data_IF_429200768393
#
_entry.id   IF_429200768393
#
_cell.length_a   1.000
_cell.length_b   1.000
_cell.length_c   1.000
_cell.angle_alpha   90.00
_cell.angle_beta   90.00
_cell.angle_gamma   90.00
#
_symmetry.space_group_name_H-M   'P 1'
#
loop_
_entity.id
_entity.type
_entity.pdbx_description
1 polymer ?
#
# COMPACT_ATOMS: atom_id res chain seq x y z
N UNK A 1 -22.42 21.15 -2.87
CA UNK A 1 -23.45 20.52 -1.91
C UNK A 1 -23.50 21.11 -0.88
N UNK A 2 -24.34 20.35 0.20
CA UNK A 2 -24.51 20.51 1.63
C UNK A 2 -23.95 19.83 2.27
N UNK A 3 -23.90 19.43 3.80
CA UNK A 3 -23.32 18.20 4.40
C UNK A 3 -23.91 18.93 5.93
N UNK A 4 -24.44 17.93 6.36
CA UNK A 4 -24.70 18.35 8.17
C UNK A 4 -23.12 17.88 8.71
N UNK A 5 -23.19 18.48 9.98
CA UNK A 5 -22.35 18.46 10.85
C UNK A 5 -23.23 17.69 11.84
N UNK A 6 -22.29 16.67 12.51
CA UNK A 6 -22.34 16.17 13.62
C UNK A 6 -21.68 16.70 15.08
N UNK A 7 -22.44 16.38 16.03
CA UNK A 7 -21.99 16.44 17.86
C UNK A 7 -21.11 14.68 18.09
N UNK A 8 -21.02 14.84 19.62
CA UNK A 8 -20.92 14.34 20.37
C UNK A 8 -21.59 13.22 20.48
N UNK A 9 -22.98 13.23 20.36
CA UNK A 9 -23.94 12.52 20.36
C UNK A 9 -24.88 12.12 19.58
N UNK A 10 -24.34 12.49 17.78
CA UNK A 10 -24.32 11.77 16.68
C UNK A 10 -25.87 12.37 15.70
N UNK A 11 -25.88 14.01 17.34
CA UNK A 11 -27.51 14.82 16.11
C UNK A 11 -26.67 15.74 15.34
N UNK A 12 -27.44 15.93 14.68
CA UNK A 12 -27.37 17.19 13.43
C UNK A 12 -26.79 18.44 13.98
N UNK A 13 -26.24 19.39 14.25
CA UNK A 13 -26.02 20.49 14.63
C UNK A 13 -25.71 21.85 13.82
N UNK A 14 -24.97 22.09 12.81
CA UNK A 14 -24.72 22.88 11.65
C UNK A 14 -24.60 22.05 10.31
N UNK A 15 -25.03 22.82 9.36
CA UNK A 15 -24.90 22.53 8.03
C UNK A 15 -23.84 23.33 7.31
N UNK A 16 -22.98 22.83 6.63
CA UNK A 16 -21.93 22.95 5.76
C UNK A 16 -21.94 22.89 4.53
N UNK A 17 -21.55 23.93 3.54
CA UNK A 17 -21.08 23.50 2.21
C UNK A 17 -19.60 22.80 1.93
N UNK A 18 -20.04 21.93 1.06
CA UNK A 18 -18.74 21.07 0.52
C UNK A 18 -17.84 21.81 -0.74
N UNK A 19 -16.66 21.43 -0.19
CA UNK A 19 -15.58 22.01 -1.43
C UNK A 19 -15.51 21.48 -2.66
N UNK A 20 -15.63 22.32 -3.98
CA UNK A 20 -15.97 21.82 -5.10
C UNK A 20 -15.32 20.47 -5.48
N UNK A 21 -13.69 20.08 -5.10
CA UNK A 21 -13.40 18.83 -4.70
C UNK A 21 -14.24 17.71 -4.26
N UNK A 22 -15.07 17.36 -4.02
CA UNK A 22 -15.96 16.56 -3.50
C UNK A 22 -17.15 16.24 -4.59
N UNK A 23 -16.93 17.30 -5.34
CA UNK A 23 -18.24 17.27 -6.94
C UNK A 23 -17.81 16.65 -8.20
N UNK A 24 -16.20 16.50 -8.33
CA UNK A 24 -15.48 16.63 -9.17
C UNK A 24 -15.91 14.93 -9.99
N UNK A 25 -15.20 14.95 -11.29
CA UNK A 25 -15.62 13.55 -11.93
C UNK A 25 -14.57 12.40 -11.66
N UNK A 26 -15.34 11.35 -11.04
CA UNK A 26 -14.49 10.63 -10.18
C UNK A 26 -13.24 9.42 -11.57
N UNK A 27 -11.72 9.60 -11.46
CA UNK A 27 -11.67 8.96 -12.56
C UNK A 27 -10.45 7.63 -11.75
N UNK A 28 -11.39 6.74 -12.24
CA UNK A 28 -10.65 5.66 -11.70
C UNK A 28 -8.93 4.65 -12.16
N UNK A 29 -9.23 5.19 -13.23
CA UNK A 29 -8.03 5.19 -13.93
C UNK A 29 -6.27 5.73 -13.30
N UNK A 30 -6.92 7.04 -13.19
CA UNK A 30 -5.34 8.24 -13.42
C UNK A 30 -5.37 7.80 -11.49
N UNK A 31 -6.80 7.46 -10.38
CA UNK A 31 -6.38 6.79 -9.45
C UNK A 31 -5.36 5.48 -9.10
N UNK A 32 -5.61 4.97 -9.99
CA UNK A 32 -4.68 3.46 -10.07
C UNK A 32 -3.65 3.37 -10.37
N UNK A 33 -3.24 4.33 -11.37
CA UNK A 33 -1.90 4.94 -12.08
C UNK A 33 -1.25 5.64 -10.90
N UNK A 34 -1.75 6.04 -9.87
CA UNK A 34 -1.07 6.88 -8.98
C UNK A 34 -1.21 6.15 -7.65
N UNK A 35 -1.52 5.02 -7.11
CA UNK A 35 -1.62 4.14 -6.01
C UNK A 35 -0.42 3.11 -6.66
N UNK A 36 -0.18 2.49 -8.19
CA UNK A 36 0.66 1.91 -8.47
C UNK A 36 2.14 2.37 -7.97
N UNK A 37 2.69 3.60 -8.37
CA UNK A 37 3.01 4.78 -8.51
C UNK A 37 3.79 4.75 -7.04
N UNK A 38 2.83 4.73 -6.48
CA UNK A 38 3.34 4.84 -4.58
C UNK A 38 2.93 4.06 -4.28
N UNK A 39 3.54 2.54 -4.50
CA UNK A 39 3.63 1.45 -3.91
C UNK A 39 5.87 1.48 -3.59
N UNK A 40 5.49 1.05 -2.48
CA UNK A 40 7.22 1.40 -1.74
C UNK A 40 7.57 -0.24 -1.60
N UNK A 41 8.13 -1.36 -2.86
CA UNK A 41 9.07 -1.91 -2.80
C UNK A 41 10.61 -1.92 -1.94
N UNK A 42 10.64 -2.87 -0.99
CA UNK A 42 12.03 -3.29 -0.60
C UNK A 42 12.78 -4.13 -1.44
N UNK A 43 13.85 -3.49 -2.31
CA UNK A 43 14.51 -4.72 -3.18
C UNK A 43 15.50 -5.52 -2.46
N UNK A 44 15.19 -6.47 -3.32
CA UNK A 44 15.94 -7.97 -3.29
C UNK A 44 16.81 -8.42 -4.49
N UNK A 45 17.49 -9.59 -4.06
CA UNK A 45 18.48 -9.74 -4.98
C UNK A 45 19.25 -11.32 -4.12
N UNK A 46 19.53 -12.32 -4.81
CA UNK A 46 20.56 -13.28 -4.70
C UNK A 46 21.77 -12.11 -4.52
N UNK A 47 22.84 -13.27 -3.86
CA UNK A 47 24.03 -12.51 -3.64
C UNK A 47 24.83 -12.63 -5.39
N UNK A 48 25.36 -12.18 -6.03
CA UNK A 48 25.95 -11.77 -7.66
C UNK A 48 26.54 -13.28 -7.54
N UNK A 49 27.06 -14.00 -6.28
CA UNK A 49 28.25 -14.59 -6.03
C UNK A 49 27.31 -16.29 -6.56
N UNK A 50 25.92 -16.07 -6.22
CA UNK A 50 25.30 -16.87 -5.74
C UNK A 50 24.97 -18.18 -6.73
N UNK A 51 25.77 -19.39 -6.50
CA UNK A 51 25.80 -20.28 -7.54
C UNK A 51 27.29 -20.58 -8.16
N UNK A 52 28.08 -19.38 -8.31
CA UNK A 52 29.16 -19.74 -8.89
C UNK A 52 30.57 -19.34 -7.81
N UNK A 53 30.15 -19.74 -6.44
CA UNK A 53 31.47 -19.70 -5.34
C UNK A 53 31.63 -21.06 -5.56
N UNK A 54 32.27 -21.60 -6.38
CA UNK A 54 33.01 -22.92 -6.34
C UNK A 54 34.28 -22.83 -6.58
N UNK A 55 35.16 -23.40 -5.90
CA UNK A 55 36.76 -23.53 -5.76
C UNK A 55 37.56 -23.97 -7.46
N UNK A 56 36.98 -25.41 -7.44
CA UNK A 56 37.56 -26.33 -7.78
C UNK A 56 37.45 -26.30 -9.51
N UNK A 57 38.30 -26.24 -9.95
CA UNK A 57 38.36 -25.81 -11.68
C UNK A 57 37.77 -26.45 -12.30
N UNK A 58 36.91 -25.78 -13.27
CA UNK A 58 35.59 -26.17 -14.38
C UNK A 58 35.88 -27.21 -14.94
N UNK A 59 35.47 -28.48 -15.52
CA UNK A 59 35.79 -29.50 -16.75
C UNK A 59 35.86 -28.59 -17.98
N UNK A 60 36.91 -29.20 -18.60
CA UNK A 60 37.43 -28.85 -19.34
C UNK A 60 36.41 -29.38 -21.12
N UNK A 61 35.96 -28.34 -21.88
CA UNK A 61 35.38 -28.47 -23.11
C UNK A 61 36.55 -29.34 -24.56
N UNK A 62 37.67 -29.25 -24.16
CA UNK A 62 39.06 -29.92 -24.92
C UNK A 62 39.21 -31.34 -25.09
N UNK A 63 39.12 -31.92 -26.36
CA UNK A 63 39.31 -33.04 -26.55
C UNK A 63 40.70 -33.88 -26.12
N UNK A 64 40.58 -35.14 -25.58
CA UNK A 64 41.72 -35.91 -25.03
C UNK A 64 42.75 -34.90 -23.30
N UNK A 65 42.41 -34.25 -23.03
CA UNK A 65 42.57 -33.44 -22.18
C UNK A 65 42.02 -33.46 -20.18
N UNK A 66 43.50 -33.55 -19.88
CA UNK A 66 42.82 -33.68 -17.90
C UNK A 66 41.82 -32.93 -17.85
N UNK A 67 40.93 -33.53 -16.91
CA UNK A 67 39.74 -32.89 -16.49
C UNK A 67 38.27 -32.67 -17.78
N UNK A 68 38.81 -33.42 -19.20
CA UNK A 68 37.61 -33.67 -20.11
C UNK A 68 36.39 -34.17 -19.26
N UNK A 69 35.13 -33.54 -20.27
CA UNK A 69 33.86 -34.07 -20.10
C UNK A 69 34.05 -35.67 -21.43
N UNK A 70 34.52 -34.73 -22.16
CA UNK A 70 34.52 -35.49 -23.92
C UNK A 70 34.51 -37.14 -23.74
N UNK A 71 33.56 -37.78 -24.02
CA UNK A 71 33.77 -39.44 -24.21
C UNK A 71 33.50 -40.43 -22.78
N UNK A 72 32.95 -39.90 -22.04
CA UNK A 72 32.51 -40.38 -20.96
C UNK A 72 30.93 -40.52 -20.43
N UNK A 73 29.92 -40.45 -21.52
CA UNK A 73 28.65 -40.80 -21.71
C UNK A 73 27.75 -39.62 -21.10
N UNK A 74 28.41 -38.42 -20.74
CA UNK A 74 27.78 -37.63 -19.52
C UNK A 74 27.37 -36.33 -20.68
N UNK A 75 26.51 -35.61 -20.22
CA UNK A 75 26.21 -34.40 -20.46
C UNK A 75 27.26 -33.07 -20.10
N UNK A 76 27.70 -32.30 -21.19
CA UNK A 76 28.56 -30.94 -21.39
C UNK A 76 28.33 -29.82 -20.70
N UNK A 77 27.65 -30.11 -20.01
CA UNK A 77 27.61 -29.04 -18.87
C UNK A 77 28.73 -28.65 -17.85
N UNK A 78 28.98 -27.06 -17.48
CA UNK A 78 30.23 -27.00 -16.41
C UNK A 78 29.72 -27.68 -15.24
N UNK A 79 30.83 -28.50 -14.78
CA UNK A 79 31.05 -29.52 -13.65
C UNK A 79 32.06 -28.24 -12.79
N UNK A 80 32.22 -28.21 -11.38
CA UNK A 80 32.69 -28.34 -10.06
C UNK A 80 33.37 -29.74 -9.83
N UNK A 81 34.62 -29.97 -9.84
CA UNK A 81 35.51 -31.02 -9.58
C UNK A 81 36.02 -31.38 -8.20
N UNK A 82 35.25 -32.42 -7.53
CA UNK A 82 35.97 -32.19 -6.34
C UNK A 82 37.09 -33.21 -5.85
N UNK A 83 37.96 -33.83 -6.96
CA UNK A 83 38.51 -34.92 -6.61
C UNK A 83 40.01 -34.30 -7.44
N UNK A 84 41.06 -34.23 -6.85
CA UNK A 84 42.29 -33.24 -7.31
C UNK A 84 43.35 -34.48 -7.99
N UNK A 85 43.37 -35.71 -7.33
CA UNK A 85 44.20 -36.54 -8.03
C UNK A 85 42.95 -37.86 -8.66
N UNK A 86 43.46 -39.05 -9.15
CA UNK A 86 43.06 -40.24 -10.17
C UNK A 86 42.83 -39.93 -10.97
N UNK A 87 42.43 -41.25 -11.97
CA UNK A 87 41.77 -41.73 -13.38
C UNK A 87 40.36 -40.74 -13.76
N UNK A 88 39.25 -41.29 -12.17
CA UNK A 88 38.09 -40.49 -12.43
C UNK A 88 37.78 -39.47 -11.51
N UNK A 89 36.97 -38.54 -12.48
CA UNK A 89 36.90 -37.40 -11.20
C UNK A 89 35.52 -37.30 -10.43
N UNK A 90 35.07 -37.27 -9.36
CA UNK A 90 33.98 -37.14 -8.75
C UNK A 90 33.81 -35.39 -8.96
N UNK A 91 32.56 -35.46 -9.71
CA UNK A 91 31.78 -34.01 -10.20
C UNK A 91 30.78 -33.98 -10.10
N UNK A 92 30.06 -32.63 -9.81
CA UNK A 92 28.60 -32.36 -10.09
C UNK A 92 28.59 -31.25 -11.09
N UNK A 93 27.16 -30.83 -11.72
CA UNK A 93 27.17 -30.46 -12.55
C UNK A 93 27.10 -28.75 -11.66
N UNK A 94 27.07 -27.76 -11.90
CA UNK A 94 27.36 -26.12 -11.46
C UNK A 94 27.06 -25.26 -12.22
N UNK A 95 27.57 -23.94 -11.84
CA UNK A 95 27.07 -22.45 -12.47
C UNK A 95 25.40 -22.25 -13.16
N UNK A 96 24.72 -23.32 -13.45
CA UNK A 96 23.63 -23.18 -14.59
C UNK A 96 22.31 -23.69 -14.05
N UNK A 97 21.55 -22.86 -14.19
CA UNK A 97 19.70 -22.63 -13.54
C UNK A 97 19.32 -23.90 -13.37
N UNK A 98 19.85 -24.81 -14.28
CA UNK A 98 19.09 -26.28 -14.40
C UNK A 98 19.57 -27.15 -13.31
N UNK A 99 20.46 -27.03 -12.56
CA UNK A 99 21.06 -27.85 -11.54
C UNK A 99 21.20 -27.78 -10.09
N UNK A 100 21.24 -28.19 -9.45
CA UNK A 100 21.19 -28.12 -7.92
C UNK A 100 22.23 -27.33 -7.66
N UNK A 101 22.07 -26.21 -6.70
CA UNK A 101 23.43 -25.48 -6.35
C UNK A 101 24.03 -24.33 -7.93
N UNK A 102 23.42 -24.48 -8.47
CA UNK A 102 23.48 -23.49 -9.79
C UNK A 102 22.87 -22.09 -9.63
N UNK A 103 23.58 -21.08 -10.28
CA UNK A 103 23.21 -20.05 -10.48
C UNK A 103 21.42 -20.11 -10.88
N UNK A 104 20.59 -19.23 -10.77
CA UNK A 104 19.16 -18.83 -10.87
C UNK A 104 19.36 -18.12 -12.49
N UNK A 105 18.79 -18.03 -13.63
CA UNK A 105 18.64 -17.51 -14.39
C UNK A 105 17.34 -16.54 -14.56
N UNK A 106 18.42 -15.26 -15.00
CA UNK A 106 17.90 -14.08 -14.72
C UNK A 106 17.47 -13.70 -13.08
N UNK A 107 18.68 -13.64 -12.23
CA UNK A 107 18.08 -12.98 -10.90
C UNK A 107 17.88 -11.82 -11.11
N UNK A 108 16.83 -11.52 -9.91
CA UNK A 108 16.70 -10.12 -9.65
C UNK A 108 17.35 -9.34 -9.61
N UNK A 109 17.95 -8.12 -10.22
CA UNK A 109 18.67 -7.20 -9.59
C UNK A 109 18.15 -5.76 -9.27
N UNK A 110 18.85 -5.76 -7.84
CA UNK A 110 18.55 -4.19 -6.77
C UNK A 110 18.60 -2.87 -7.90
N UNK A 111 19.05 -2.81 -8.73
CA UNK A 111 18.91 -1.62 -9.61
C UNK A 111 17.87 -1.23 -10.23
N UNK A 112 16.99 -2.25 -10.93
CA UNK A 112 16.17 -2.60 -11.52
C UNK A 112 14.70 -2.61 -10.96
N UNK A 113 15.26 -2.88 -8.91
CA UNK A 113 13.68 -2.23 -8.64
C UNK A 113 13.93 -0.65 -7.98
N UNK A 114 15.09 -0.47 -7.56
CA UNK A 114 15.17 1.11 -7.22
C UNK A 114 14.64 2.11 -8.36
N UNK A 115 14.54 1.54 -9.73
CA UNK A 115 13.48 2.53 -10.60
C UNK A 115 12.13 2.68 -10.17
N UNK A 116 11.37 3.90 -9.45
CA UNK A 116 10.56 4.24 -9.32
C UNK A 116 9.68 4.70 -10.33
N UNK A 117 8.43 4.34 -10.35
CA UNK A 117 7.48 4.84 -11.29
C UNK A 117 7.44 6.78 -11.06
N UNK A 118 8.05 7.43 -12.02
CA UNK A 118 7.19 8.89 -11.72
C UNK A 118 5.59 9.14 -11.83
N UNK A 119 5.67 10.34 -11.28
CA UNK A 119 3.95 11.09 -11.58
C UNK A 119 3.90 12.34 -11.82
N UNK A 120 3.22 13.08 -12.53
CA UNK A 120 2.93 14.23 -13.04
C UNK A 120 2.12 14.79 -11.55
N UNK A 121 2.41 16.15 -11.03
CA UNK A 121 2.24 16.79 -10.17
C UNK A 121 0.81 16.97 -10.16
N UNK A 122 -0.07 17.12 -11.61
CA UNK A 122 -1.62 17.12 -12.12
C UNK A 122 -2.49 16.23 -12.09
N UNK A 123 -1.66 14.78 -12.50
CA UNK A 123 -2.17 13.66 -12.39
C UNK A 123 -2.15 13.42 -10.62
N UNK A 124 -1.49 13.60 -9.71
CA UNK A 124 -1.59 13.94 -8.60
C UNK A 124 -2.62 14.42 -7.95
N UNK A 125 -2.77 15.33 -8.29
CA UNK A 125 -3.67 16.47 -7.69
C UNK A 125 -5.30 15.97 -8.41
N UNK A 126 -5.82 15.62 -9.59
CA UNK A 126 -6.58 15.17 -10.22
C UNK A 126 -6.95 13.41 -9.41
N UNK A 127 -5.77 12.92 -9.02
CA UNK A 127 -6.67 11.61 -8.30
C UNK A 127 -6.69 11.73 -6.84
N UNK A 128 -6.65 13.12 -6.23
CA UNK A 128 -7.02 13.38 -5.04
C UNK A 128 -8.35 13.98 -4.90
N UNK A 129 -8.52 14.85 -6.02
CA UNK A 129 -10.03 15.00 -5.95
C UNK A 129 -10.99 13.70 -6.32
N UNK A 130 -10.38 13.35 -7.55
CA UNK A 130 -11.36 11.73 -7.73
C UNK A 130 -11.07 11.03 -6.17
N UNK A 131 -10.76 10.96 -5.67
CA UNK A 131 -10.56 10.06 -4.04
C UNK A 131 -11.50 10.96 -3.12
N UNK A 132 -11.43 11.84 -3.64
CA UNK A 132 -12.29 12.77 -2.31
C UNK A 132 -13.79 12.90 -2.73
N UNK A 133 -13.79 13.05 -4.21
CA UNK A 133 -15.37 12.67 -4.87
C UNK A 133 -15.97 11.13 -4.31
N UNK A 134 -15.20 10.48 -4.41
CA UNK A 134 -15.41 8.90 -4.02
C UNK A 134 -15.37 8.73 -2.97
N UNK A 135 -15.24 9.58 -1.77
CA UNK A 135 -15.76 9.26 -0.08
C UNK A 135 -16.92 9.90 -0.30
N UNK A 136 -17.44 10.93 -0.80
CA UNK A 136 -18.61 11.41 -0.91
C UNK A 136 -19.78 10.66 -1.65
N UNK A 137 -19.64 9.76 -2.75
CA UNK A 137 -20.37 8.87 -3.55
C UNK A 137 -20.86 7.45 -2.72
N UNK A 138 -21.97 7.19 -2.34
CA UNK A 138 -22.47 6.35 -1.92
C UNK A 138 -22.36 4.76 -2.29
N UNK A 139 -22.12 4.81 -3.95
CA UNK A 139 -22.14 3.86 -4.77
C UNK A 139 -20.69 3.45 -4.63
N UNK A 140 -19.62 4.42 -4.88
CA UNK A 140 -18.26 4.06 -4.57
C UNK A 140 -17.87 3.17 -2.58
N UNK A 141 -18.20 3.90 -2.18
CA UNK A 141 -17.53 3.24 -0.93
C UNK A 141 -18.62 2.01 -0.31
N UNK A 142 -20.38 1.79 -0.86
CA UNK A 142 -20.49 0.55 -1.00
C UNK A 142 -20.21 -0.44 -1.56
N UNK A 143 -19.27 -0.31 -3.17
CA UNK A 143 -18.62 -0.90 -3.46
C UNK A 143 -16.83 -1.27 -2.77
N UNK A 144 -16.71 -1.09 -2.50
CA UNK A 144 -15.76 -1.24 -1.95
C UNK A 144 -15.86 -1.46 -0.77
N UNK A 145 -16.41 -1.85 0.66
CA UNK A 145 -16.52 -2.59 1.62
C UNK A 145 -17.55 -4.01 1.09
N UNK A 146 -17.47 -5.35 1.50
CA UNK A 146 -18.23 -6.24 0.86
C UNK A 146 -19.48 -6.32 1.60
N UNK A 147 -19.49 -6.05 3.06
CA UNK A 147 -20.80 -6.07 3.94
C UNK A 147 -21.68 -4.87 3.46
N UNK A 148 -21.05 -3.96 2.92
CA UNK A 148 -22.02 -2.52 2.98
C UNK A 148 -22.96 -2.86 1.31
N UNK A 149 -22.51 -3.43 0.26
CA UNK A 149 -23.19 -4.01 -0.49
C UNK A 149 -24.27 -3.52 -1.27
N UNK A 150 -25.40 -3.91 -0.15
CA UNK A 150 -26.57 -3.78 -0.37
C UNK A 150 -27.64 -2.83 0.43
N UNK A 151 -26.20 -1.92 1.01
CA UNK A 151 -26.63 -0.57 1.83
C UNK A 151 -27.33 0.98 1.23
N UNK A 152 -28.33 0.93 2.04
CA UNK A 152 -28.35 2.72 1.86
C UNK A 152 -27.60 3.75 2.14
N UNK A 153 -26.26 4.37 2.21
CA UNK A 153 -25.88 4.90 3.21
C UNK A 153 -25.88 6.46 2.81
N UNK A 154 -26.75 7.30 3.57
CA UNK A 154 -27.35 8.09 3.65
C UNK A 154 -25.65 9.30 4.52
N UNK A 155 -25.98 10.37 4.43
CA UNK A 155 -25.61 11.31 4.44
C UNK A 155 -23.78 11.42 4.70
N UNK A 156 -23.35 10.94 2.99
CA UNK A 156 -21.89 11.07 3.06
C UNK A 156 -21.15 12.43 2.33
N UNK A 157 -20.31 12.93 2.64
CA UNK A 157 -19.59 12.48 3.38
C UNK A 157 -19.94 12.78 4.91
N UNK A 158 -19.71 12.05 6.13
CA UNK A 158 -19.55 12.42 7.77
C UNK A 158 -18.65 13.41 8.16
N UNK A 159 -19.29 14.76 9.01
CA UNK A 159 -18.65 16.13 9.13
C UNK A 159 -18.72 15.92 10.19
N UNK A 160 -18.10 16.15 11.76
CA UNK A 160 -18.16 15.63 13.04
C UNK A 160 -17.49 17.24 13.36
N UNK A 161 -17.93 17.78 14.47
CA UNK A 161 -17.01 18.68 15.35
C UNK A 161 -15.78 18.56 15.91
N UNK A 162 -15.05 19.29 15.86
CA UNK A 162 -13.26 19.11 16.26
C UNK A 162 -13.57 18.64 17.99
N UNK A 163 -14.22 18.79 18.59
CA UNK A 163 -14.53 18.59 19.78
C UNK A 163 -14.26 16.87 20.33
N UNK A 164 -14.70 16.28 19.14
CA UNK A 164 -14.86 14.82 18.85
C UNK A 164 -13.21 14.11 19.15
N UNK A 165 -12.28 14.93 18.60
CA UNK A 165 -11.17 14.60 18.93
C UNK A 165 -10.56 14.45 20.17
N UNK A 166 -10.83 14.86 21.10
CA UNK A 166 -10.45 15.99 22.29
C UNK A 166 -10.93 14.47 23.47
N UNK A 167 -12.06 13.55 22.98
CA UNK A 167 -12.85 12.47 23.90
C UNK A 167 -11.29 11.35 24.42
N UNK A 168 -12.14 10.96 25.56
CA UNK A 168 -11.18 9.76 25.66
C UNK A 168 -11.55 8.78 24.89
N UNK A 169 -10.81 7.31 24.63
CA UNK A 169 -11.02 6.59 23.52
C UNK A 169 -12.27 5.79 24.06
N UNK A 170 -12.82 5.27 25.62
CA UNK A 170 -14.48 4.67 25.40
C UNK A 170 -15.15 5.82 24.85
N UNK A 171 -15.15 7.14 25.33
CA UNK A 171 -16.14 7.94 24.83
C UNK A 171 -16.12 8.25 23.15
N UNK A 172 -14.95 8.62 22.39
CA UNK A 172 -14.84 8.12 21.18
C UNK A 172 -15.45 6.89 20.14
N UNK A 173 -15.26 5.75 20.94
CA UNK A 173 -16.03 4.70 20.50
C UNK A 173 -17.51 4.82 20.47
N UNK A 174 -17.65 5.32 21.69
CA UNK A 174 -19.27 5.36 21.44
C UNK A 174 -20.13 6.46 20.54
N UNK A 175 -19.37 7.59 20.88
CA UNK A 175 -19.67 8.94 19.50
C UNK A 175 -19.69 8.39 18.09
N UNK A 176 -18.67 7.16 17.86
CA UNK A 176 -18.28 6.63 16.40
C UNK A 176 -19.49 5.86 16.20
N UNK A 177 -20.14 4.64 17.09
CA UNK A 177 -21.35 3.81 17.25
C UNK A 177 -22.44 4.92 16.83
N UNK A 178 -22.92 5.98 17.18
CA UNK A 178 -23.89 6.60 17.18
C UNK A 178 -23.79 7.83 15.85
N UNK A 179 -22.67 7.89 15.40
CA UNK A 179 -22.81 8.98 13.92
C UNK A 179 -22.83 7.73 13.01
N UNK A 180 -22.18 6.79 12.80
CA UNK A 180 -21.74 5.57 11.42
C UNK A 180 -23.36 4.97 11.86
N UNK A 181 -23.62 4.27 12.93
CA UNK A 181 -24.56 3.56 13.49
C UNK A 181 -23.66 2.45 13.36
N UNK A 182 -24.42 1.07 13.45
CA UNK A 182 -24.20 -0.15 13.85
C UNK A 182 -23.33 -1.23 12.97
N UNK A 183 -23.69 -1.06 11.61
CA UNK A 183 -23.19 -1.84 10.35
C UNK A 183 -21.92 -1.06 10.24
N UNK A 184 -21.93 0.68 9.72
CA UNK A 184 -20.96 1.18 8.71
C UNK A 184 -19.62 0.93 10.14
N UNK A 185 -20.34 0.87 11.26
CA UNK A 185 -19.12 1.08 12.44
C UNK A 185 -18.31 -0.40 12.89
N UNK A 186 -18.94 -1.62 12.28
CA UNK A 186 -18.24 -2.64 12.17
C UNK A 186 -16.87 -2.87 11.22
N UNK A 187 -17.48 -2.06 10.53
CA UNK A 187 -16.05 -1.76 9.10
C UNK A 187 -15.14 -0.81 9.90
N UNK A 188 -15.81 0.26 10.42
CA UNK A 188 -14.94 1.04 11.00
C UNK A 188 -13.83 1.02 11.62
N UNK A 189 -13.87 -0.03 12.74
CA UNK A 189 -12.99 -0.27 13.11
C UNK A 189 -11.95 -1.43 12.49
N UNK A 190 -10.76 -1.69 12.98
CA UNK A 190 -9.57 -2.63 13.00
C UNK A 190 -9.90 -3.72 13.10
N UNK A 191 -10.47 -5.08 12.07
CA UNK A 191 -10.77 -6.33 12.38
C UNK A 191 -9.10 -6.83 11.94
N UNK A 192 -8.57 -7.83 12.95
CA UNK A 192 -7.38 -8.14 12.39
C UNK A 192 -7.28 -9.55 12.21
N UNK A 193 -7.40 -10.17 11.09
CA UNK A 193 -6.78 -11.89 10.71
C UNK A 193 -5.36 -12.30 10.66
N UNK A 194 -5.26 -13.74 10.73
CA UNK A 194 -3.80 -13.81 10.67
C UNK A 194 -3.66 -14.57 9.12
N UNK A 195 -2.35 -13.56 8.71
CA UNK A 195 -2.38 -13.62 6.83
C UNK A 195 -1.73 -14.93 6.45
N UNK A 196 -2.86 -15.38 5.49
CA UNK A 196 -2.53 -16.56 5.58
C UNK A 196 -0.97 -17.30 4.57
N UNK A 197 -0.56 -18.10 4.20
CA UNK A 197 0.82 -18.56 3.48
C UNK A 197 2.10 -17.74 4.02
N UNK A 198 3.31 -17.79 3.48
CA UNK A 198 4.57 -17.10 3.83
C UNK A 198 4.62 -15.84 4.37
N UNK A 199 3.95 -14.72 4.09
CA UNK A 199 3.83 -13.41 4.44
C UNK A 199 3.73 -13.79 6.10
N UNK A 200 3.24 -14.10 6.42
CA UNK A 200 3.99 -14.66 8.20
C UNK A 200 4.76 -14.64 8.71
N UNK A 201 5.56 -15.37 7.75
CA UNK A 201 6.48 -15.46 8.83
C UNK A 201 7.31 -14.72 8.26
N UNK A 202 7.40 -13.39 7.29
CA UNK A 202 7.98 -12.50 6.62
C UNK A 202 7.83 -10.79 7.32
N UNK A 203 7.44 -10.85 8.54
CA UNK A 203 7.37 -9.77 9.56
C UNK A 203 5.53 -8.66 9.45
N UNK A 204 5.17 -10.11 8.37
CA UNK A 204 3.55 -9.70 7.79
C UNK A 204 1.98 -10.82 8.51
N UNK A 205 2.64 -10.71 10.24
CA UNK A 205 1.27 -12.10 10.62
C UNK A 205 -0.09 -11.69 10.60
N UNK A 206 -0.37 -10.34 10.60
CA UNK A 206 -1.42 -10.02 10.54
C UNK A 206 -2.22 -9.27 9.71
N UNK A 207 -3.04 -9.19 9.11
CA UNK A 207 -3.75 -8.79 7.78
C UNK A 207 -4.82 -7.79 8.46
N UNK A 208 -5.12 -6.82 8.39
CA UNK A 208 -6.14 -5.96 8.85
C UNK A 208 -7.03 -5.41 7.59
N UNK A 209 -8.34 -4.77 7.78
CA UNK A 209 -8.97 -4.03 7.05
C UNK A 209 -8.47 -2.91 6.95
N UNK A 210 -9.44 -1.77 5.81
CA UNK A 210 -8.93 -0.22 5.76
C UNK A 210 -8.96 0.74 7.19
N UNK A 211 -10.25 0.31 7.34
CA UNK A 211 -10.77 0.75 8.97
C UNK A 211 -11.47 2.35 8.44
N UNK A 212 -12.36 2.85 9.11
CA UNK A 212 -12.08 4.63 9.04
C UNK A 212 -11.08 5.24 8.80
N UNK A 213 -11.42 6.58 8.27
CA UNK A 213 -9.68 7.39 8.25
C UNK A 213 -10.91 8.91 8.83
N UNK A 214 -10.16 9.48 9.92
CA UNK A 214 -10.50 10.39 10.36
C UNK A 214 -9.33 11.66 9.80
N UNK A 215 -9.74 12.68 8.95
CA UNK A 215 -9.28 13.40 8.57
C UNK A 215 -9.43 14.88 9.51
N UNK A 216 -8.00 15.32 9.79
CA UNK A 216 -8.13 16.35 10.89
C UNK A 216 -7.36 17.52 10.30
N UNK A 217 -7.53 19.03 10.89
CA UNK A 217 -7.42 20.06 10.46
C UNK A 217 -5.82 20.39 11.03
N UNK A 218 -4.96 21.49 10.57
CA UNK A 218 -3.61 21.48 10.81
C UNK A 218 -3.65 21.49 12.12
N UNK A 219 -4.18 22.26 13.13
CA UNK A 219 -3.42 22.71 14.38
C UNK A 219 -4.36 21.73 15.14
N UNK A 220 -5.33 20.72 14.44
CA UNK A 220 -5.80 19.94 15.49
C UNK A 220 -5.17 18.98 16.52
N UNK A 221 -5.07 18.48 18.06
CA UNK A 221 -4.57 17.34 18.32
C UNK A 221 -5.30 16.24 18.69
N UNK A 222 -4.86 15.30 18.58
CA UNK A 222 -5.45 13.82 18.64
C UNK A 222 -5.03 13.15 19.96
N UNK A 223 -6.16 12.86 20.87
CA UNK A 223 -5.63 11.96 21.99
C UNK A 223 -5.88 10.45 21.93
N UNK A 224 -6.64 10.23 21.30
CA UNK A 224 -6.79 8.33 20.55
C UNK A 224 -5.83 8.20 19.04
N UNK A 225 -5.56 6.93 19.17
CA UNK A 225 -5.19 6.31 17.98
C UNK A 225 -5.71 4.95 17.79
N UNK A 226 -6.89 4.84 17.70
CA UNK A 226 -7.42 3.54 17.39
C UNK A 226 -8.31 3.66 15.94
N UNK A 227 -8.23 4.38 15.47
CA UNK A 227 -8.37 4.35 14.10
C UNK A 227 -7.06 5.00 12.98
N UNK A 228 -7.45 5.03 11.40
CA UNK A 228 -6.38 6.11 10.72
C UNK A 228 -6.70 7.54 11.26
N UNK A 229 -5.62 8.15 11.05
CA UNK A 229 -5.45 10.01 11.09
C UNK A 229 -5.02 10.43 9.72
N UNK A 230 -5.37 11.32 9.28
CA UNK A 230 -4.86 12.20 9.04
C UNK A 230 -5.06 13.54 8.79
N UNK A 231 -3.93 14.28 8.49
CA UNK A 231 -3.91 16.03 8.54
C UNK A 231 -4.25 16.08 6.91
N UNK A 232 -5.26 17.17 6.90
CA UNK A 232 -5.77 18.02 5.65
C UNK A 232 -4.54 18.35 4.61
N UNK A 233 -3.64 18.93 5.27
CA UNK A 233 -2.36 19.66 4.23
C UNK A 233 -1.30 18.38 3.88
N UNK A 234 -1.36 17.16 4.73
CA UNK A 234 -0.88 15.81 4.02
C UNK A 234 -1.77 14.33 3.71
N UNK A 235 -2.88 15.00 3.17
CA UNK A 235 -3.86 13.63 2.56
C UNK A 235 -2.92 13.17 1.47
N UNK A 236 -3.05 12.34 1.76
CA UNK A 236 -2.36 11.49 0.17
C UNK A 236 -3.98 10.61 -0.65
N UNK A 237 -3.48 10.36 -1.70
CA UNK A 237 -4.74 9.33 -2.67
C UNK A 237 -4.59 7.91 -1.94
N UNK A 238 -3.05 7.04 -1.42
CA UNK A 238 -3.24 6.19 -0.54
C UNK A 238 -3.80 6.18 0.37
N UNK A 239 -4.05 7.12 1.43
CA UNK A 239 -5.12 7.05 2.73
C UNK A 239 -6.46 6.98 2.09
N UNK A 240 -6.93 8.39 1.30
CA UNK A 240 -7.99 8.18 1.33
C UNK A 240 -9.27 6.49 0.02
N UNK A 241 -7.71 6.16 -0.64
CA UNK A 241 -8.00 4.91 -1.79
C UNK A 241 -7.34 3.49 -1.40
N UNK A 242 -7.06 3.31 0.08
CA UNK A 242 -6.42 2.14 0.67
C UNK A 242 -7.09 0.32 0.35
N UNK A 243 -6.63 0.01 -0.55
CA UNK A 243 -7.42 -0.87 -1.45
C UNK A 243 -8.53 -0.73 -1.91
N UNK A 244 -8.79 0.24 -2.73
CA UNK A 244 -9.71 0.81 -3.57
C UNK A 244 -10.64 2.05 -3.34
N UNK A 245 -11.06 2.68 -4.25
CA UNK A 245 -11.93 3.98 -3.90
C UNK A 245 -12.81 3.77 -3.06
N UNK A 246 -13.04 4.81 -2.47
CA UNK A 246 -14.75 4.99 -1.27
C UNK A 246 -14.44 4.76 0.05
N UNK A 247 -13.00 4.93 0.60
CA UNK A 247 -13.22 4.55 1.79
C UNK A 247 -14.15 5.55 2.88
N UNK A 248 -14.49 4.89 3.79
CA UNK A 248 -15.33 5.45 4.87
C UNK A 248 -14.22 6.68 5.80
N UNK A 249 -14.79 7.54 5.42
CA UNK A 249 -13.92 8.76 6.09
C UNK A 249 -14.65 9.94 6.56
N UNK A 250 -13.89 10.62 8.06
CA UNK A 250 -14.86 11.31 8.51
C UNK A 250 -13.72 12.48 8.63
N UNK A 251 -14.54 13.56 8.15
CA UNK A 251 -13.76 14.57 8.24
C UNK A 251 -14.09 15.42 9.58
N UNK A 252 -13.23 16.29 9.97
CA UNK A 252 -13.63 17.59 11.20
C UNK A 252 -13.94 18.93 10.10
N UNK A 253 -14.73 19.40 10.74
CA UNK A 253 -15.11 21.33 10.35
C UNK A 253 -14.16 22.08 9.76
N UNK A 254 -12.93 21.83 10.44
CA UNK A 254 -11.61 22.40 10.24
C UNK A 254 -10.83 22.22 9.15
N UNK A 255 -11.12 20.29 8.75
CA UNK A 255 -10.75 20.19 7.61
C UNK A 255 -10.92 20.07 6.56
N UNK A 256 -12.23 20.22 6.18
CA UNK A 256 -13.30 21.00 5.20
C UNK A 256 -12.68 22.25 4.93
N UNK A 257 -12.78 23.39 5.51
CA UNK A 257 -12.64 23.94 5.77
C UNK A 257 -10.71 24.71 5.01
N UNK A 258 -9.97 23.42 5.34
CA UNK A 258 -8.92 23.74 4.61
C UNK A 258 -8.57 23.01 3.44
N UNK A 259 -8.99 22.12 3.34
CA UNK A 259 -9.53 21.37 1.79
C UNK A 259 -9.86 22.29 1.10
N UNK A 260 -10.62 23.08 1.42
CA UNK A 260 -11.31 24.11 0.37
C UNK A 260 -10.51 25.43 -0.43
N UNK A 261 -9.82 25.69 0.97
CA UNK A 261 -8.68 26.48 0.57
C UNK A 261 -7.79 26.46 -0.16
N UNK A 262 -7.09 24.55 -0.10
CA UNK A 262 -6.23 24.32 -0.78
C UNK A 262 -6.50 23.98 -2.02
N UNK A 263 -7.60 23.83 -2.55
CA UNK A 263 -7.93 23.60 -4.28
C UNK A 263 -8.30 24.63 -5.07
N UNK A 264 -9.22 25.98 -3.92
CA UNK A 264 -9.50 26.96 -4.30
C UNK A 264 -8.33 28.08 -5.04
N UNK A 265 -6.92 27.68 -3.82
CA UNK A 265 -5.82 29.04 -4.47
C UNK A 265 -5.41 28.08 -5.55
N UNK A 266 -5.57 27.14 -6.09
CA UNK A 266 -4.50 26.46 -6.89
C UNK A 266 -2.91 26.13 -6.59
N UNK A 267 -3.20 25.67 -5.52
CA UNK A 267 -1.58 25.30 -4.68
C UNK A 267 -1.25 24.11 -4.99
N UNK A 268 -0.20 23.95 -5.56
CA UNK A 268 0.11 22.44 -6.10
C UNK A 268 0.40 21.51 -4.90
N UNK A 269 -0.37 20.37 -4.96
CA UNK A 269 0.12 19.61 -3.94
C UNK A 269 1.23 19.79 -2.97
N UNK A 270 1.48 19.80 -2.06
CA UNK A 270 2.37 19.70 -1.03
C UNK A 270 2.67 18.16 -1.42
N UNK A 271 3.98 18.44 -1.94
CA UNK A 271 4.84 16.71 -2.18
C UNK A 271 5.00 16.40 -0.50
N UNK A 272 4.32 15.88 0.30
CA UNK A 272 4.58 15.43 1.38
C UNK A 272 5.09 14.28 1.07
N UNK A 273 6.66 14.30 0.75
CA UNK A 273 6.79 13.05 1.28
C UNK A 273 7.41 12.61 2.22
N UNK A 274 6.70 11.69 2.69
CA UNK A 274 6.44 11.51 4.39
C UNK A 274 7.86 11.41 4.54
N UNK A 275 8.67 11.81 5.46
CA UNK A 275 9.90 11.79 5.85
C UNK A 275 10.31 10.03 6.35
N UNK A 276 11.27 9.62 6.07
CA UNK A 276 10.99 8.27 7.20
C UNK A 276 11.64 8.58 8.24
N UNK A 277 10.30 8.27 9.46
CA UNK A 277 10.32 7.69 10.34
C UNK A 277 10.62 6.36 10.15
#
# INVERSE_FOLDING_TARGET
MKTEVYNIEGKKSKEIQLPKAFGEKIREDVVAKVLEAKKIKQPYSPSPLAGNMYSSGKASHRRKVWKTLYGKGISRVPRKIFSRKGSQFNWEAATIPGVRGGRRAHPPKVLKMLDRLKINKKEMNLALKSALSATANEKNVAKKYSSLKDEKIKNLPFVVESQLLSLKTKDFINSLKNILGERLFEVALKNKSVRAGKGKLRGRKYKKNAGLLVVTGKKEKIKTRITDFSNSENLSVVDLAKGGLGRLVIYTEEAINEIGKRFEHGERPSVAIRGKD
#
